data_IF_128127497117
#
_entry.id   IF_128127497117
#
_cell.length_a   1.000
_cell.length_b   1.000
_cell.length_c   1.000
_cell.angle_alpha   90.00
_cell.angle_beta   90.00
_cell.angle_gamma   90.00
#
_symmetry.space_group_name_H-M   'P 1'
#
loop_
_entity.id
_entity.type
_entity.pdbx_description
1 polymer ?
#
# COMPACT_ATOMS: atom_id res chain seq x y z
N UNK A 1 -43.84 -1.24 -12.19
CA UNK A 1 -42.80 -0.63 -11.24
C UNK A 1 -42.32 -1.75 -10.46
N UNK A 2 -41.32 -1.51 -9.12
CA UNK A 2 -40.95 -2.51 -8.10
C UNK A 2 -40.22 -3.52 -8.67
N UNK A 3 -38.77 -3.26 -8.10
CA UNK A 3 -37.78 -4.40 -7.97
C UNK A 3 -37.21 -3.74 -6.97
N UNK A 4 -37.66 -3.90 -6.00
CA UNK A 4 -37.07 -3.91 -4.55
C UNK A 4 -36.48 -5.10 -4.41
N UNK A 5 -35.01 -5.23 -3.86
CA UNK A 5 -34.22 -5.90 -3.31
C UNK A 5 -32.91 -5.36 -2.93
N UNK A 6 -33.15 -4.48 -1.38
CA UNK A 6 -32.37 -4.27 -0.39
C UNK A 6 -31.22 -5.63 -0.38
N UNK A 7 -30.35 -5.68 -0.41
CA UNK A 7 -29.05 -7.00 0.50
C UNK A 7 -28.99 -5.90 1.48
N UNK A 8 -29.29 -5.74 2.88
CA UNK A 8 -28.80 -5.88 3.90
C UNK A 8 -27.53 -7.08 4.35
N UNK A 9 -26.53 -6.38 4.29
CA UNK A 9 -25.25 -7.40 5.11
C UNK A 9 -25.07 -7.31 6.37
N UNK A 10 -25.81 -6.47 7.42
CA UNK A 10 -25.82 -6.54 8.25
C UNK A 10 -25.45 -7.75 9.72
N UNK A 11 -24.17 -8.30 9.68
CA UNK A 11 -23.98 -9.31 10.87
C UNK A 11 -22.15 -9.55 10.02
N UNK A 12 -21.43 -9.47 10.84
CA UNK A 12 -21.23 -9.26 12.43
C UNK A 12 -20.25 -8.12 13.48
N UNK A 13 -20.98 -7.50 14.60
CA UNK A 13 -20.21 -6.81 14.88
C UNK A 13 -20.26 -7.71 16.44
N UNK A 14 -18.88 -8.56 16.77
CA UNK A 14 -19.03 -8.79 18.04
C UNK A 14 -17.52 -9.69 18.20
N UNK A 15 -16.57 -9.33 18.82
CA UNK A 15 -15.43 -9.64 18.80
C UNK A 15 -14.41 -9.95 18.06
N UNK A 16 -13.29 -8.80 18.30
CA UNK A 16 -11.68 -9.06 18.55
C UNK A 16 -10.80 -7.42 18.78
N UNK A 17 -11.09 -7.06 20.69
CA UNK A 17 -10.82 -6.27 20.90
C UNK A 17 -9.70 -7.51 21.33
N UNK A 18 -8.47 -7.26 20.49
CA UNK A 18 -7.11 -8.10 20.49
C UNK A 18 -6.30 -7.07 20.21
N UNK A 19 -5.83 -6.21 21.21
CA UNK A 19 -4.55 -5.79 21.74
C UNK A 19 -3.67 -6.03 20.53
N UNK A 20 -3.99 -4.53 20.02
CA UNK A 20 -2.60 -3.95 18.71
C UNK A 20 -1.91 -3.95 19.10
N UNK A 21 -0.58 -5.25 19.19
CA UNK A 21 0.80 -4.67 19.25
C UNK A 21 1.40 -3.81 18.73
N UNK A 22 1.79 -2.50 19.11
CA UNK A 22 2.35 -1.58 18.52
C UNK A 22 3.28 -1.92 17.42
N UNK A 23 2.96 -2.13 16.01
CA UNK A 23 4.03 -2.54 15.51
C UNK A 23 5.12 -1.59 15.61
N UNK A 24 6.16 -2.45 15.46
CA UNK A 24 7.70 -1.62 15.96
C UNK A 24 7.60 -0.63 14.74
N UNK A 25 8.17 0.40 14.60
CA UNK A 25 8.03 1.50 14.18
C UNK A 25 9.01 1.68 12.98
N UNK A 26 8.46 1.56 11.45
CA UNK A 26 9.35 0.91 10.69
C UNK A 26 10.30 2.27 10.02
N UNK A 27 11.66 1.45 10.18
CA UNK A 27 13.11 2.62 10.09
C UNK A 27 12.34 3.44 8.61
N UNK A 28 12.69 4.95 9.25
CA UNK A 28 12.55 6.01 8.20
C UNK A 28 13.29 5.81 6.79
N UNK A 29 14.41 5.55 7.12
CA UNK A 29 15.43 5.25 6.13
C UNK A 29 15.03 4.00 5.30
N UNK A 30 14.25 3.06 5.05
CA UNK A 30 13.56 1.85 4.91
C UNK A 30 12.59 2.09 3.27
N UNK A 31 13.62 1.33 2.48
CA UNK A 31 12.83 1.47 1.20
C UNK A 31 11.10 1.35 0.82
N UNK A 32 10.55 2.16 0.15
CA UNK A 32 9.20 2.09 -0.15
C UNK A 32 8.97 1.14 -0.89
N UNK A 33 7.93 -0.19 -0.12
CA UNK A 33 6.95 -0.91 -1.12
C UNK A 33 6.97 -0.88 -1.87
N UNK A 34 6.61 -2.11 -3.50
CA UNK A 34 6.45 -1.88 -4.40
C UNK A 34 4.69 -1.63 -4.19
N UNK A 35 4.34 -0.77 -4.67
CA UNK A 35 2.74 -0.34 -5.13
C UNK A 35 2.49 -1.59 -6.11
N UNK A 36 1.06 -1.70 -5.51
CA UNK A 36 0.22 -3.30 -6.66
C UNK A 36 -0.43 -2.14 -7.71
N UNK A 37 -0.77 -2.81 -8.59
CA UNK A 37 -1.99 -2.34 -9.82
C UNK A 37 -2.98 -1.57 -9.53
N UNK A 38 -3.74 -2.25 -8.22
CA UNK A 38 -4.57 -1.55 -7.45
C UNK A 38 -4.57 -0.15 -7.03
N UNK A 39 -3.06 0.16 -6.35
CA UNK A 39 -2.97 1.21 -5.46
C UNK A 39 -2.27 2.36 -6.61
N UNK A 40 -1.87 2.48 -7.74
CA UNK A 40 -1.42 2.67 -9.37
C UNK A 40 -2.58 3.20 -9.54
N UNK A 41 -3.84 2.25 -9.80
CA UNK A 41 -5.08 2.82 -9.97
C UNK A 41 -6.00 3.73 -9.22
N UNK A 42 -5.24 3.49 -8.12
CA UNK A 42 -6.09 4.66 -7.22
C UNK A 42 -5.70 6.06 -6.77
N UNK A 43 -4.61 5.89 -7.04
CA UNK A 43 -3.23 7.03 -7.11
C UNK A 43 -4.00 8.12 -8.05
N UNK A 44 -4.10 7.56 -9.49
CA UNK A 44 -4.58 8.50 -10.90
C UNK A 44 -6.40 8.68 -10.78
N UNK A 45 -7.08 8.11 -9.96
CA UNK A 45 -8.32 8.45 -10.20
C UNK A 45 -9.00 8.34 -9.16
N UNK A 46 -8.36 8.39 -7.56
CA UNK A 46 -8.89 8.93 -6.61
C UNK A 46 -8.75 10.85 -6.56
N UNK A 47 -8.40 11.14 -7.16
CA UNK A 47 -8.14 12.76 -7.15
C UNK A 47 -9.56 13.28 -8.16
N UNK A 48 -9.70 12.29 -9.15
CA UNK A 48 -10.98 12.74 -10.47
C UNK A 48 -12.25 12.03 -9.77
N UNK A 49 -12.29 11.16 -8.67
CA UNK A 49 -13.85 10.71 -8.18
C UNK A 49 -13.59 11.81 -6.53
N UNK A 50 -12.56 12.34 -6.22
CA UNK A 50 -12.67 13.32 -5.15
C UNK A 50 -13.34 14.79 -6.08
N UNK A 51 -13.10 14.95 -7.01
CA UNK A 51 -13.31 16.38 -7.59
C UNK A 51 -15.08 15.90 -8.13
N UNK A 52 -15.60 14.77 -8.75
CA UNK A 52 -16.85 14.78 -9.08
C UNK A 52 -17.56 13.95 -7.06
N UNK A 53 -16.97 13.73 -6.68
CA UNK A 53 -17.66 14.00 -5.27
C UNK A 53 -16.89 14.27 -3.56
N UNK A 54 -17.16 15.85 -4.08
CA UNK A 54 -16.25 16.89 -3.58
C UNK A 54 -17.11 16.34 -1.24
N UNK A 55 -18.09 16.18 -1.50
CA UNK A 55 -18.68 15.74 -0.34
C UNK A 55 -18.40 14.10 0.33
N UNK A 56 -18.03 13.45 -0.60
CA UNK A 56 -17.63 12.13 -0.11
C UNK A 56 -16.54 11.71 0.36
N UNK A 57 -16.63 11.01 1.30
CA UNK A 57 -15.40 11.12 2.51
C UNK A 57 -14.75 9.65 2.47
N UNK A 58 -13.07 9.74 2.80
CA UNK A 58 -12.29 9.05 2.28
C UNK A 58 -12.66 7.30 2.12
N UNK A 59 -13.53 6.67 3.39
CA UNK A 59 -14.00 5.73 2.92
C UNK A 59 -15.11 5.47 1.60
N UNK A 60 -16.34 6.46 1.17
CA UNK A 60 -16.87 6.41 0.07
C UNK A 60 -15.79 6.39 -1.06
N UNK A 61 -15.14 6.71 -1.30
CA UNK A 61 -14.33 6.81 -2.48
C UNK A 61 -13.69 5.79 -2.83
N UNK A 62 -12.90 5.20 -1.36
CA UNK A 62 -12.64 3.86 -1.38
C UNK A 62 -13.35 3.04 -1.80
N UNK A 63 -14.73 2.79 -1.23
CA UNK A 63 -15.61 1.85 -2.48
C UNK A 63 -15.78 2.01 -3.72
N UNK A 64 -16.01 3.58 -4.33
CA UNK A 64 -16.39 3.84 -5.56
C UNK A 64 -15.28 3.26 -6.44
N UNK A 65 -13.92 3.73 -5.89
CA UNK A 65 -12.44 3.08 -6.77
C UNK A 65 -12.21 1.45 -6.46
N UNK A 66 -12.89 0.74 -5.63
CA UNK A 66 -13.15 -0.53 -5.24
C UNK A 66 -14.35 -1.13 -6.39
N UNK A 67 -14.86 -0.69 -6.61
CA UNK A 67 -16.15 -1.03 -7.26
C UNK A 67 -15.80 -1.28 -8.85
N UNK A 68 -15.38 0.35 -9.07
CA UNK A 68 -14.47 0.65 -10.37
C UNK A 68 -13.54 -0.52 -11.09
N UNK A 69 -12.56 -1.10 -10.39
CA UNK A 69 -11.54 -1.49 -10.38
C UNK A 69 -11.77 -3.29 -10.48
N UNK A 70 -13.03 -3.51 -9.81
CA UNK A 70 -13.40 -5.37 -9.72
C UNK A 70 -14.54 -5.00 -11.54
N UNK A 71 -14.86 -4.05 -11.95
CA UNK A 71 -15.84 -3.68 -12.92
C UNK A 71 -15.11 -3.84 -14.73
N UNK A 72 -13.50 -3.33 -14.08
CA UNK A 72 -12.61 -3.29 -15.37
C UNK A 72 -12.29 -4.46 -16.00
N UNK A 73 -11.91 -4.50 -17.24
CA UNK A 73 -11.38 -5.53 -17.75
C UNK A 73 -9.69 -5.57 -17.39
N UNK A 74 -9.48 -6.84 -17.66
CA UNK A 74 -8.07 -7.54 -18.00
C UNK A 74 -7.08 -6.18 -18.89
N UNK A 75 -7.84 -5.64 -20.13
CA UNK A 75 -7.44 -5.10 -21.07
C UNK A 75 -6.92 -3.71 -20.50
N UNK A 76 -7.89 -3.53 -19.23
CA UNK A 76 -7.82 -1.86 -18.75
C UNK A 76 -7.10 -1.77 -17.87
N UNK A 77 -6.48 -2.95 -17.57
CA UNK A 77 -6.27 -3.14 -15.69
C UNK A 77 -4.66 -3.40 -16.49
N UNK A 78 -4.27 -3.89 -17.67
CA UNK A 78 -3.26 -4.24 -18.29
C UNK A 78 -1.68 -2.88 -17.84
N UNK A 79 -2.33 -2.14 -18.31
CA UNK A 79 -1.17 -1.01 -18.04
C UNK A 79 -0.84 -0.78 -16.50
N UNK A 80 -1.80 -1.01 -15.58
CA UNK A 80 -1.79 -0.69 -14.52
C UNK A 80 -0.96 -1.93 -13.66
N UNK A 81 -0.62 -2.85 -14.43
CA UNK A 81 -0.09 -4.31 -13.86
C UNK A 81 1.14 -4.31 -14.65
N UNK A 82 1.29 -3.91 -15.88
CA UNK A 82 2.71 -3.28 -16.55
C UNK A 82 3.51 -2.35 -15.20
N UNK A 83 2.86 -0.78 -14.53
CA UNK A 83 2.96 -0.27 -13.77
C UNK A 83 3.68 -1.00 -12.31
N UNK A 84 2.81 -1.58 -12.24
CA UNK A 84 3.22 -2.81 -10.90
C UNK A 84 4.34 -3.68 -11.19
N UNK A 85 4.70 -3.75 -12.74
CA UNK A 85 6.14 -4.68 -12.52
C UNK A 85 7.07 -3.91 -12.65
N UNK A 86 7.26 -2.32 -12.98
CA UNK A 86 8.27 -1.32 -13.13
C UNK A 86 8.17 -0.78 -11.85
N UNK A 87 7.64 -0.95 -10.76
CA UNK A 87 7.37 -0.86 -9.43
C UNK A 87 8.13 -1.58 -8.65
N UNK A 88 7.54 -2.98 -8.74
CA UNK A 88 8.30 -4.10 -8.53
C UNK A 88 10.05 -4.24 -8.26
N UNK A 89 10.06 -3.46 -9.84
CA UNK A 89 11.73 -3.61 -10.08
C UNK A 89 12.42 -2.43 -9.18
N UNK A 90 11.87 -1.25 -9.16
CA UNK A 90 12.74 -0.51 -8.48
C UNK A 90 12.45 -0.99 -6.86
N UNK A 91 11.64 -0.89 -6.48
CA UNK A 91 11.38 -1.33 -4.78
C UNK A 91 12.64 -2.44 -4.45
N UNK A 92 12.58 -3.45 -5.65
CA UNK A 92 13.58 -4.49 -5.73
C UNK A 92 14.98 -3.68 -5.22
N UNK A 93 15.91 -3.00 -6.03
CA UNK A 93 16.78 -2.64 -6.95
C UNK A 93 17.00 -1.35 -5.19
N UNK A 94 15.94 -1.18 -4.94
CA UNK A 94 16.09 -0.01 -3.66
C UNK A 94 16.77 -0.72 -2.07
N UNK A 95 15.96 -1.82 -2.20
CA UNK A 95 15.71 -2.76 -1.14
C UNK A 95 17.01 -3.48 -0.96
N UNK A 96 17.52 -3.88 -2.21
CA UNK A 96 19.27 -4.38 -2.35
C UNK A 96 20.20 -3.36 -1.87
N UNK A 97 19.70 -2.22 -2.58
CA UNK A 97 20.95 -0.84 -1.99
C UNK A 97 20.81 -0.47 -0.60
N UNK A 98 19.71 -0.66 -0.06
CA UNK A 98 19.84 -0.45 1.35
C UNK A 98 19.94 -1.31 2.35
N UNK A 99 19.90 -2.93 1.88
CA UNK A 99 20.10 -3.76 2.68
C UNK A 99 21.73 -3.63 2.81
N UNK A 100 22.52 -3.97 1.40
CA UNK A 100 24.05 -3.71 1.22
C UNK A 100 24.57 -2.28 1.88
N UNK A 101 23.82 -1.73 2.07
CA UNK A 101 24.39 -0.16 2.87
C UNK A 101 24.26 -0.30 4.42
N UNK A 102 23.09 -1.00 4.42
CA UNK A 102 23.03 -1.32 6.14
C UNK A 102 24.13 -2.72 6.71
N UNK A 103 24.25 -3.03 5.67
CA UNK A 103 25.43 -4.42 6.05
C UNK A 103 26.52 -3.80 6.25
N UNK A 104 27.09 -2.83 5.33
CA UNK A 104 28.45 -2.45 5.40
C UNK A 104 28.45 -1.48 6.45
N UNK A 105 27.28 -0.74 6.59
CA UNK A 105 27.51 0.08 8.26
C UNK A 105 27.49 -0.28 9.50
N UNK A 106 27.22 -2.27 9.31
CA UNK A 106 27.53 -2.43 10.33
C UNK A 106 28.55 -2.94 11.05
N UNK A 107 29.30 -3.18 9.49
CA UNK A 107 31.12 -3.43 9.72
C UNK A 107 32.03 -2.80 10.40
N UNK A 108 31.53 -1.67 9.99
CA UNK A 108 31.94 -0.48 10.21
C UNK A 108 32.01 0.42 12.05
N UNK A 109 31.41 -0.46 12.22
CA UNK A 109 30.90 0.07 14.16
C UNK A 109 31.77 -1.58 15.17
N UNK A 110 32.57 -2.25 14.55
CA UNK A 110 33.17 -3.49 15.03
C UNK A 110 35.10 -2.72 14.92
N UNK A 111 35.42 -1.74 14.75
CA UNK A 111 36.83 -0.92 14.73
C UNK A 111 37.13 0.06 15.60
N UNK A 112 36.27 0.80 16.59
CA UNK A 112 36.57 1.36 17.47
C UNK A 112 36.78 0.95 18.86
N UNK A 113 37.24 -0.29 18.92
CA UNK A 113 37.80 -0.35 20.60
C UNK A 113 39.20 -1.81 20.33
N UNK A 114 40.45 -0.27 20.02
CA UNK A 114 41.96 -1.03 20.26
C UNK A 114 42.51 0.22 20.59
N UNK A 115 42.34 1.14 21.65
CA UNK A 115 43.49 1.86 21.82
C UNK A 115 43.01 2.54 23.76
N UNK A 116 43.48 1.56 24.13
CA UNK A 116 44.26 1.52 25.48
C UNK A 116 44.74 0.94 26.37
N UNK A 117 46.37 0.68 25.90
CA UNK A 117 47.42 0.53 27.11
C UNK A 117 49.09 0.74 26.42
#
# INVERSE_FOLDING_TARGET
MAKSKSSSNASASAAKEEKKAKRPRKDKNAPKKAKSAYIIFCSEYRDRVKEENPTAGFGDIGRILGAKWKDMSEKDKAPFVKAQEKDKIRAAREDAEYKAGKEAAADEDDDEEEDDE
#
